data_IF_328835745488
#
_entry.id   IF_328835745488
#
_cell.length_a   1.000
_cell.length_b   1.000
_cell.length_c   1.000
_cell.angle_alpha   90.00
_cell.angle_beta   90.00
_cell.angle_gamma   90.00
#
_symmetry.space_group_name_H-M   'P 1'
#
loop_
_entity.id
_entity.type
_entity.pdbx_description
1 polymer ?
#
# COMPACT_ATOMS: atom_id res chain seq x y z
N UNK A 1 -16.43 20.63 29.39
CA UNK A 1 -15.97 19.71 28.89
C UNK A 1 -14.27 20.29 27.91
N UNK A 2 -13.26 19.41 28.26
CA UNK A 2 -11.66 20.19 27.65
C UNK A 2 -12.33 19.80 26.14
N UNK A 3 -11.53 21.59 25.65
CA UNK A 3 -11.44 21.76 24.18
C UNK A 3 -10.49 20.56 23.96
N UNK A 4 -11.24 19.94 22.81
CA UNK A 4 -10.12 19.22 21.26
C UNK A 4 -8.79 19.68 21.09
N UNK A 5 -7.33 20.19 21.27
CA UNK A 5 -6.17 20.49 21.10
C UNK A 5 -6.48 20.29 19.67
N UNK A 6 -6.06 21.67 18.91
CA UNK A 6 -5.95 21.69 17.58
C UNK A 6 -4.52 20.96 17.20
N UNK A 7 -4.72 20.20 15.66
CA UNK A 7 -3.18 19.46 15.18
C UNK A 7 -2.41 19.90 15.17
N UNK A 8 -2.22 21.42 14.84
CA UNK A 8 -1.40 22.00 14.94
C UNK A 8 -0.30 21.84 16.42
N UNK A 9 -0.60 21.97 17.20
CA UNK A 9 -0.22 22.44 19.02
C UNK A 9 0.37 20.94 19.19
N UNK A 10 -0.17 19.95 18.67
CA UNK A 10 0.54 18.41 18.70
C UNK A 10 1.55 18.23 18.04
N UNK A 11 1.70 18.71 17.02
CA UNK A 11 2.78 19.02 15.73
C UNK A 11 3.63 19.97 15.94
N UNK A 12 3.42 20.99 16.79
CA UNK A 12 4.67 21.86 17.06
C UNK A 12 5.30 21.27 18.31
N UNK A 13 4.57 20.55 19.13
CA UNK A 13 5.48 19.97 20.28
C UNK A 13 5.93 18.66 20.29
N UNK A 14 5.41 17.78 19.12
CA UNK A 14 5.65 16.36 18.76
C UNK A 14 7.02 16.14 18.57
N UNK A 15 8.14 15.46 19.42
CA UNK A 15 9.29 14.71 18.20
C UNK A 15 9.24 14.43 17.02
N UNK A 16 9.89 15.16 16.39
CA UNK A 16 10.47 14.44 15.11
C UNK A 16 11.79 13.79 14.70
N UNK A 17 11.68 13.48 14.18
CA UNK A 17 12.61 12.30 12.85
C UNK A 17 13.57 12.80 11.93
N UNK A 18 13.42 14.02 11.86
CA UNK A 18 13.12 14.71 10.48
C UNK A 18 14.76 14.99 10.58
N UNK A 19 15.47 14.51 9.38
CA UNK A 19 16.98 14.73 9.47
C UNK A 19 17.65 13.59 10.28
N UNK A 20 17.30 12.57 11.12
CA UNK A 20 17.83 11.63 12.06
C UNK A 20 18.72 10.95 11.34
N UNK A 21 18.67 10.71 10.11
CA UNK A 21 19.36 9.78 8.64
C UNK A 21 19.45 10.33 7.52
N UNK A 22 19.92 11.79 7.35
CA UNK A 22 20.18 12.59 6.69
C UNK A 22 19.06 13.70 6.39
N UNK A 23 19.75 14.38 5.13
CA UNK A 23 18.44 15.93 4.65
C UNK A 23 17.56 14.70 3.56
N UNK A 24 18.76 13.54 2.97
CA UNK A 24 17.80 12.90 1.41
C UNK A 24 17.09 11.25 2.30
N UNK A 25 16.93 11.30 3.40
CA UNK A 25 16.17 10.61 4.04
C UNK A 25 14.39 10.27 3.02
N UNK A 26 14.39 9.24 2.75
CA UNK A 26 12.57 9.05 1.87
C UNK A 26 12.33 7.93 2.97
N UNK A 27 12.96 6.72 3.96
CA UNK A 27 12.69 5.80 4.31
C UNK A 27 12.10 6.19 5.85
N UNK A 28 12.58 7.01 6.45
CA UNK A 28 11.90 7.41 7.78
C UNK A 28 12.42 6.26 8.98
N UNK A 29 11.13 5.88 9.58
CA UNK A 29 11.31 4.85 10.66
C UNK A 29 11.90 3.36 10.42
N UNK A 30 11.47 2.98 8.93
CA UNK A 30 12.15 1.82 8.54
C UNK A 30 13.57 1.48 8.40
N UNK A 31 14.08 2.92 8.76
CA UNK A 31 15.39 2.46 8.85
C UNK A 31 16.36 1.87 10.15
N UNK A 32 14.91 1.93 11.07
CA UNK A 32 15.46 1.19 12.51
C UNK A 32 14.88 -0.41 12.40
N UNK A 33 13.98 -0.93 11.03
CA UNK A 33 14.40 -2.27 10.88
C UNK A 33 15.62 -2.86 9.84
N UNK A 34 16.20 -3.63 10.88
CA UNK A 34 17.31 -4.69 10.52
C UNK A 34 17.41 -5.78 10.38
N UNK A 35 18.61 -6.62 10.30
CA UNK A 35 18.26 -8.09 10.81
C UNK A 35 18.12 -8.18 12.21
N UNK A 36 18.50 -7.86 13.09
CA UNK A 36 17.68 -8.07 14.48
C UNK A 36 16.42 -8.20 14.47
N UNK A 37 15.82 -6.88 13.74
CA UNK A 37 14.32 -6.85 13.82
C UNK A 37 13.70 -7.99 13.26
N UNK A 38 14.46 -8.38 12.26
CA UNK A 38 13.46 -9.56 11.18
C UNK A 38 13.60 -10.84 11.97
N UNK A 39 14.96 -11.18 12.67
CA UNK A 39 15.26 -12.13 13.63
C UNK A 39 14.18 -12.27 14.64
N UNK A 40 13.89 -11.51 15.48
CA UNK A 40 13.13 -11.13 16.35
C UNK A 40 11.54 -11.25 15.82
N UNK A 41 11.61 -10.66 14.50
CA UNK A 41 9.86 -11.28 14.15
C UNK A 41 9.79 -12.82 13.61
N UNK A 42 10.88 -13.12 13.30
CA UNK A 42 10.70 -14.50 13.04
C UNK A 42 10.71 -15.44 14.39
N UNK A 43 11.13 -15.15 15.46
CA UNK A 43 11.35 -15.63 16.63
C UNK A 43 9.62 -16.26 17.02
N UNK A 44 8.85 -15.02 16.87
CA UNK A 44 7.46 -15.25 16.90
C UNK A 44 6.68 -15.94 16.23
N UNK A 45 7.15 -16.69 15.56
CA UNK A 45 5.62 -17.90 14.87
C UNK A 45 6.47 -19.08 15.64
N UNK A 46 5.44 -19.11 16.17
CA UNK A 46 5.46 -20.32 17.19
C UNK A 46 4.22 -21.51 17.00
N UNK A 47 3.18 -21.02 16.23
CA UNK A 47 2.39 -22.27 15.37
C UNK A 47 2.28 -22.93 14.12
N UNK A 48 2.78 -21.73 13.14
CA UNK A 48 2.99 -21.95 11.94
C UNK A 48 1.43 -21.23 11.20
N UNK A 49 0.20 -21.05 11.97
CA UNK A 49 -0.68 -20.96 11.46
C UNK A 49 -0.51 -19.41 10.76
N UNK A 50 -1.20 -19.76 9.50
CA UNK A 50 -1.67 -18.47 8.46
C UNK A 50 -2.71 -17.92 9.11
N UNK A 51 -2.57 -16.54 8.39
CA UNK A 51 -3.85 -15.61 8.60
C UNK A 51 -3.88 -14.81 7.13
N UNK A 52 -5.45 -14.76 6.42
CA UNK A 52 -5.47 -13.93 5.37
C UNK A 52 -5.96 -12.71 6.16
N UNK A 53 -5.32 -11.72 5.85
CA UNK A 53 -5.40 -10.38 5.80
C UNK A 53 -5.68 -9.71 4.79
N UNK A 54 -6.50 -9.90 3.96
CA UNK A 54 -6.69 -9.43 2.48
C UNK A 54 -7.96 -8.84 2.27
N UNK A 55 -9.41 -8.11 2.12
CA UNK A 55 -10.79 -7.74 2.08
C UNK A 55 -10.68 -7.96 0.51
N UNK A 56 -11.77 -8.54 0.32
CA UNK A 56 -12.47 -8.75 -1.08
C UNK A 56 -12.39 -7.26 -1.76
N UNK A 57 -12.07 -7.34 -3.11
CA UNK A 57 -11.54 -5.95 -3.88
C UNK A 57 -12.93 -5.77 -4.70
N UNK A 58 -13.83 -4.83 -4.56
CA UNK A 58 -14.96 -4.77 -5.42
C UNK A 58 -16.20 -5.33 -4.58
N UNK A 59 -16.33 -5.74 -3.41
CA UNK A 59 -17.31 -6.06 -2.95
C UNK A 59 -17.78 -4.91 -1.64
N UNK A 60 -19.14 -4.91 -1.80
CA UNK A 60 -19.70 -3.93 -0.43
C UNK A 60 -19.48 -3.93 0.91
N UNK A 61 -18.81 -5.25 0.94
CA UNK A 61 -18.18 -5.10 2.43
C UNK A 61 -16.91 -5.25 2.54
N UNK A 62 -16.18 -4.98 1.46
CA UNK A 62 -14.76 -5.16 0.87
C UNK A 62 -13.99 -4.02 0.82
N UNK A 63 -13.20 -3.97 -0.02
CA UNK A 63 -12.66 -2.81 -0.84
C UNK A 63 -13.09 -1.92 -1.85
N UNK A 64 -13.59 -0.53 -1.77
CA UNK A 64 -12.98 0.34 -0.77
C UNK A 64 -13.14 0.21 0.63
N UNK A 65 -12.64 0.48 1.85
CA UNK A 65 -12.79 0.61 3.00
C UNK A 65 -12.87 2.01 3.28
N UNK A 66 -12.80 2.75 2.57
CA UNK A 66 -12.77 4.73 2.77
C UNK A 66 -13.75 4.75 1.69
N UNK A 67 -15.05 5.70 2.10
CA UNK A 67 -15.88 6.13 1.17
C UNK A 67 -15.61 6.80 -0.22
N UNK A 68 -14.39 7.84 0.07
CA UNK A 68 -13.91 8.42 -0.86
C UNK A 68 -13.29 8.70 -2.18
N UNK A 69 -13.31 6.43 -1.88
CA UNK A 69 -12.01 5.71 -3.10
C UNK A 69 -13.14 5.31 -4.18
N UNK A 70 -12.66 4.61 -5.36
CA UNK A 70 -13.47 3.92 -6.14
C UNK A 70 -13.19 2.78 -6.01
N UNK A 71 -14.59 2.23 -6.73
CA UNK A 71 -13.81 0.42 -6.43
C UNK A 71 -13.38 0.13 -7.45
N UNK A 72 -12.69 -0.93 -6.84
CA UNK A 72 -11.64 -1.63 -7.65
C UNK A 72 -12.31 -2.22 -8.99
N UNK A 73 -11.53 -2.07 -10.62
CA UNK A 73 -12.09 -2.13 -11.69
C UNK A 73 -11.08 -3.42 -12.31
N UNK A 74 -11.73 -5.07 -12.64
CA UNK A 74 -10.94 -5.88 -13.57
C UNK A 74 -11.34 -5.94 -14.75
N UNK A 75 -10.17 -5.54 -15.76
CA UNK A 75 -10.64 -5.94 -17.20
C UNK A 75 -9.49 -7.26 -17.48
N UNK A 76 -10.14 -8.18 -17.94
CA UNK A 76 -9.47 -8.68 -18.98
C UNK A 76 -9.01 -8.67 -19.99
N UNK A 77 -7.66 -8.72 -20.17
CA UNK A 77 -6.67 -7.68 -21.58
C UNK A 77 -6.33 -9.10 -22.36
N UNK A 78 -6.43 -9.86 -22.17
CA UNK A 78 -6.12 -11.44 -22.79
C UNK A 78 -7.54 -12.83 -22.26
N UNK A 79 -8.18 -13.07 -23.17
CA UNK A 79 -9.01 -14.43 -23.04
C UNK A 79 -9.30 -15.10 -24.02
N UNK A 80 -9.92 -16.31 -23.68
CA UNK A 80 -10.76 -17.27 -24.94
C UNK A 80 -11.25 -16.73 -25.54
N UNK A 81 -11.62 -15.75 -25.83
CA UNK A 81 -12.12 -14.55 -27.32
C UNK A 81 -10.98 -14.31 -27.80
N UNK A 82 -10.62 -13.52 -27.52
CA UNK A 82 -9.10 -13.17 -28.06
C UNK A 82 -8.31 -14.03 -29.04
N UNK A 83 -8.35 -15.27 -28.12
CA UNK A 83 -7.33 -16.58 -28.81
C UNK A 83 -8.21 -17.05 -29.89
N UNK A 84 -9.12 -17.41 -30.02
CA UNK A 84 -10.51 -18.03 -30.90
C UNK A 84 -9.92 -16.87 -32.36
N UNK A 85 -10.10 -15.82 -31.89
CA UNK A 85 -10.13 -14.83 -32.66
C UNK A 85 -8.93 -14.60 -33.59
N UNK A 86 -7.66 -15.72 -33.06
CA UNK A 86 -6.86 -15.57 -33.44
C UNK A 86 -5.77 -14.36 -33.68
N UNK A 87 -5.70 -13.79 -31.97
CA UNK A 87 -5.20 -12.81 -31.45
C UNK A 87 -4.49 -12.91 -30.32
N UNK A 88 -4.20 -14.17 -30.18
CA UNK A 88 -3.37 -14.48 -28.84
C UNK A 88 -2.10 -14.21 -29.35
N UNK A 89 -1.33 -13.88 -28.43
CA UNK A 89 0.29 -14.01 -28.51
C UNK A 89 0.91 -15.64 -28.54
N UNK A 90 1.52 -16.12 -29.53
CA UNK A 90 1.68 -17.16 -29.60
C UNK A 90 2.74 -18.30 -28.61
N UNK A 91 2.47 -18.90 -27.80
CA UNK A 91 3.66 -19.56 -26.81
C UNK A 91 3.85 -20.85 -27.57
N UNK A 92 5.54 -21.14 -27.64
CA UNK A 92 5.60 -22.77 -28.18
C UNK A 92 5.17 -23.52 -27.31
N UNK A 93 4.80 -24.33 -27.97
CA UNK A 93 4.01 -25.71 -27.50
C UNK A 93 2.00 -25.44 -27.24
N UNK A 94 1.71 -24.42 -27.83
CA UNK A 94 0.35 -24.35 -27.93
C UNK A 94 -0.25 -24.15 -26.45
N UNK A 95 0.59 -23.70 -25.68
CA UNK A 95 -0.25 -23.00 -24.42
C UNK A 95 -0.69 -21.72 -24.73
N UNK A 96 -2.08 -21.37 -24.02
CA UNK A 96 -2.82 -20.70 -24.12
C UNK A 96 -2.98 -19.65 -22.42
N UNK A 97 -3.10 -18.57 -22.14
CA UNK A 97 -3.32 -17.78 -21.26
C UNK A 97 -4.29 -16.99 -21.21
N UNK A 98 -4.43 -16.52 -20.10
CA UNK A 98 -5.57 -14.85 -19.45
C UNK A 98 -4.77 -14.27 -18.64
N UNK A 99 -4.94 -13.23 -18.63
CA UNK A 99 -3.98 -11.87 -18.48
C UNK A 99 -5.15 -10.98 -18.48
N UNK A 100 -5.59 -10.28 -17.20
CA UNK A 100 -5.81 -8.95 -16.41
C UNK A 100 -5.38 -8.05 -15.56
N UNK A 101 -5.99 -6.84 -15.93
CA UNK A 101 -5.41 -5.23 -15.71
C UNK A 101 -6.41 -5.16 -14.52
N UNK A 102 -6.09 -4.84 -13.20
CA UNK A 102 -6.59 -4.06 -12.19
C UNK A 102 -6.59 -2.62 -12.23
N UNK A 103 -7.49 -1.86 -11.99
CA UNK A 103 -7.36 -0.15 -11.60
C UNK A 103 -8.09 -0.18 -10.46
N UNK A 104 -7.07 0.11 -9.74
CA UNK A 104 -7.50 0.68 -8.01
C UNK A 104 -6.85 1.81 -7.66
N UNK A 105 -7.43 2.36 -6.73
CA UNK A 105 -7.31 3.37 -5.92
C UNK A 105 -6.15 2.43 -4.41
N UNK A 106 -5.19 3.09 -4.78
CA UNK A 106 -4.28 1.87 -3.91
C UNK A 106 -4.05 2.18 -2.47
N UNK A 107 -5.07 3.22 -1.83
CA UNK A 107 -5.09 3.57 -0.81
C UNK A 107 -6.16 2.73 -0.04
N UNK A 108 -6.69 2.07 -0.58
CA UNK A 108 -8.33 1.67 -1.14
C UNK A 108 -8.95 0.46 0.48
N UNK A 109 -7.30 -0.17 0.64
CA UNK A 109 -7.42 -1.35 1.85
C UNK A 109 -6.13 -1.62 2.62
N UNK A 110 -5.79 -3.41 2.62
CA UNK A 110 -4.78 -3.21 3.60
C UNK A 110 -3.48 -2.99 2.55
N UNK A 111 -2.34 -2.13 2.64
CA UNK A 111 -1.06 -1.59 2.33
C UNK A 111 -0.57 -0.68 2.92
N UNK A 112 1.10 -0.48 2.39
CA UNK A 112 1.63 0.24 3.46
C UNK A 112 1.91 1.15 2.60
N UNK A 113 1.63 2.27 3.46
CA UNK A 113 1.76 3.96 2.46
C UNK A 113 3.01 4.37 2.41
N UNK A 114 3.45 5.35 1.22
CA UNK A 114 4.29 6.13 1.55
C UNK A 114 4.25 7.38 2.74
N UNK A 115 5.72 7.72 2.95
CA UNK A 115 5.62 9.25 3.73
C UNK A 115 4.98 10.25 3.29
N UNK A 116 5.30 10.39 2.21
CA UNK A 116 4.43 11.22 0.79
C UNK A 116 2.84 11.39 0.52
N UNK A 117 1.98 9.80 1.46
CA UNK A 117 0.86 9.76 1.41
C UNK A 117 0.16 10.77 1.94
N UNK A 118 0.44 11.45 3.03
CA UNK A 118 -0.69 12.31 4.05
C UNK A 118 0.78 13.30 4.57
N UNK A 119 0.41 14.60 4.45
CA UNK A 119 1.32 15.63 5.10
C UNK A 119 0.08 16.88 5.88
N UNK A 120 0.85 17.70 6.53
CA UNK A 120 0.57 18.70 7.13
C UNK A 120 1.47 20.22 7.14
N UNK A 121 0.41 21.03 6.12
CA UNK A 121 0.72 22.51 5.92
C UNK A 121 1.20 22.18 4.14
N UNK A 122 2.81 23.08 4.22
CA UNK A 122 3.18 22.19 2.82
C UNK A 122 4.36 21.62 2.94
N UNK A 123 4.67 20.61 4.08
CA UNK A 123 5.51 19.94 4.24
C UNK A 123 5.42 18.38 4.35
N UNK A 124 6.21 17.77 3.05
CA UNK A 124 5.90 15.76 3.43
C UNK A 124 7.00 15.56 4.40
N UNK A 125 7.11 14.56 5.04
CA UNK A 125 8.05 13.79 6.02
C UNK A 125 9.48 14.19 5.08
N UNK A 126 10.82 14.28 5.98
CA UNK A 126 12.26 15.31 6.07
C UNK A 126 12.12 16.61 5.75
N UNK A 127 11.03 17.29 5.89
CA UNK A 127 11.12 18.63 5.34
C UNK A 127 11.21 18.73 3.84
N UNK A 128 10.63 17.74 3.03
CA UNK A 128 10.17 18.03 1.44
C UNK A 128 9.09 18.38 1.21
N UNK A 129 8.70 19.65 0.04
CA UNK A 129 7.87 20.37 -0.41
C UNK A 129 6.71 19.51 -0.59
N UNK A 130 5.47 19.87 -0.87
CA UNK A 130 3.89 19.17 -0.98
C UNK A 130 3.93 19.04 -2.15
#
# INVERSE_FOLDING_TARGET
>A
MAETPHLNDYLASSPKNWGKWGADDEVGSLNYLGSPEVLAGVAEIRSGKTFTLGVPMGSPAGDPVWPGRRQARRVNTVDAGLWMAGKGFPIPGGAQYSDDMLVIDVQSSSQYDALGHAWYGDQLYNGYDA
#
